data_IF_317967443027
#
_entry.id   IF_317967443027
#
_cell.length_a   1.000
_cell.length_b   1.000
_cell.length_c   1.000
_cell.angle_alpha   90.00
_cell.angle_beta   90.00
_cell.angle_gamma   90.00
#
_symmetry.space_group_name_H-M   'P 1'
#
loop_
_entity.id
_entity.type
_entity.pdbx_description
1 polymer ?
#
# COMPACT_ATOMS: atom_id res chain seq x y z
N UNK A 1 27.85 -22.46 24.47
CA UNK A 1 27.90 -21.09 24.23
C UNK A 1 27.18 -20.81 22.35
N UNK A 2 25.96 -20.52 22.87
CA UNK A 2 25.44 -19.90 21.67
C UNK A 2 24.85 -18.13 22.13
N UNK A 3 25.62 -17.42 20.96
CA UNK A 3 25.20 -16.31 20.69
C UNK A 3 23.66 -15.81 20.72
N UNK A 4 23.54 -15.03 21.65
CA UNK A 4 22.09 -14.15 21.58
C UNK A 4 22.78 -13.16 20.99
N UNK A 5 21.80 -13.18 19.53
CA UNK A 5 21.33 -11.77 19.11
C UNK A 5 20.65 -10.99 19.63
N UNK A 6 21.68 -9.73 19.97
CA UNK A 6 21.53 -8.56 20.04
C UNK A 6 20.57 -8.26 18.80
N UNK A 7 18.88 -8.23 19.43
CA UNK A 7 18.14 -7.47 18.55
C UNK A 7 17.82 -5.99 19.25
N UNK A 8 18.53 -5.03 18.72
CA UNK A 8 18.83 -3.46 19.27
C UNK A 8 16.73 -3.21 18.91
N UNK A 9 17.05 -3.22 20.79
CA UNK A 9 15.52 -2.29 21.32
C UNK A 9 15.86 -1.53 20.46
N UNK A 10 14.70 -0.80 19.78
CA UNK A 10 14.44 0.44 18.97
C UNK A 10 13.49 1.31 20.42
N UNK A 11 13.83 2.34 20.51
CA UNK A 11 13.64 3.48 21.82
C UNK A 11 12.45 3.85 21.87
N UNK A 12 11.70 3.95 23.17
CA UNK A 12 10.28 3.72 23.20
C UNK A 12 10.16 5.53 23.00
N UNK A 13 9.48 6.07 21.38
CA UNK A 13 9.10 7.74 21.34
C UNK A 13 8.95 8.24 19.98
N UNK A 14 9.43 7.09 19.25
CA UNK A 14 9.52 7.72 17.56
C UNK A 14 9.39 6.53 16.77
N UNK A 15 8.78 5.29 17.13
CA UNK A 15 8.96 4.68 16.06
C UNK A 15 8.14 4.65 15.29
N UNK A 16 9.24 4.73 13.93
CA UNK A 16 8.01 4.92 12.37
C UNK A 16 6.64 3.62 12.67
N UNK A 17 5.34 3.83 12.28
CA UNK A 17 4.32 3.20 12.95
C UNK A 17 4.98 1.86 11.71
N UNK A 18 4.61 0.66 12.35
CA UNK A 18 4.63 -0.82 11.47
C UNK A 18 3.87 -0.60 11.08
N UNK A 19 4.26 -1.23 9.75
CA UNK A 19 3.51 -1.20 8.51
C UNK A 19 2.18 -2.97 8.62
N UNK A 20 1.20 -2.16 8.59
CA UNK A 20 0.03 -3.33 8.66
C UNK A 20 0.13 -4.21 7.43
N UNK A 21 0.44 -3.85 6.16
CA UNK A 21 0.69 -5.14 5.07
C UNK A 21 1.89 -5.30 4.83
N UNK A 22 1.77 -6.60 4.25
CA UNK A 22 3.60 -7.00 3.81
C UNK A 22 3.72 -6.75 2.33
N UNK A 23 4.82 -6.77 1.58
CA UNK A 23 5.51 -7.08 0.41
C UNK A 23 4.98 -8.26 0.46
N UNK A 24 4.36 -7.96 -1.34
CA UNK A 24 3.66 -9.89 -1.82
C UNK A 24 2.37 -10.03 -1.60
N UNK A 25 1.74 -9.06 -0.44
CA UNK A 25 0.46 -8.68 0.18
C UNK A 25 -0.45 -8.57 -1.01
N UNK A 26 -1.56 -8.79 -1.07
CA UNK A 26 -2.68 -8.71 -1.94
C UNK A 26 -3.82 -7.71 -1.39
N UNK A 27 -3.79 -6.21 -2.04
CA UNK A 27 -4.94 -5.46 -1.40
C UNK A 27 -5.78 -5.07 -2.52
N UNK A 28 -7.01 -4.56 -2.21
CA UNK A 28 -7.74 -3.70 -2.88
C UNK A 28 -7.85 -2.70 -2.64
N UNK A 29 -7.78 -1.40 -3.56
CA UNK A 29 -7.87 0.41 -3.09
C UNK A 29 -9.74 0.27 -2.79
N UNK A 30 -9.49 1.06 -1.71
CA UNK A 30 -11.21 1.32 -0.83
C UNK A 30 -11.65 2.89 -1.95
N UNK A 31 -10.60 3.18 -2.35
CA UNK A 31 -11.17 4.51 -3.18
C UNK A 31 -10.45 4.40 -4.74
N UNK A 32 -10.80 5.61 -5.08
CA UNK A 32 -10.35 5.75 -6.89
C UNK A 32 -9.34 6.35 -6.93
N UNK A 33 -7.79 5.34 -6.98
CA UNK A 33 -6.30 5.98 -6.52
C UNK A 33 -6.31 7.28 -8.42
N UNK A 34 -6.02 7.82 -7.98
CA UNK A 34 -5.71 9.26 -9.16
C UNK A 34 -4.12 9.77 -8.85
N UNK A 35 -3.69 9.93 -9.93
CA UNK A 35 -2.45 10.66 -9.82
C UNK A 35 -2.15 11.65 -9.61
N UNK A 36 -1.78 12.20 -8.22
CA UNK A 36 -1.41 12.84 -7.05
C UNK A 36 -0.37 14.05 -8.22
N UNK A 37 0.46 13.47 -8.97
CA UNK A 37 1.85 13.93 -9.80
C UNK A 37 2.81 13.31 -9.55
N UNK A 38 2.53 12.59 -8.69
CA UNK A 38 3.96 11.74 -8.10
C UNK A 38 4.39 10.41 -9.37
N UNK A 39 3.36 9.95 -10.28
CA UNK A 39 3.51 9.38 -11.08
C UNK A 39 3.83 10.08 -12.37
N UNK A 40 5.22 10.34 -13.40
CA UNK A 40 5.73 10.87 -14.25
C UNK A 40 4.62 10.32 -15.60
N UNK A 41 4.56 8.75 -15.99
CA UNK A 41 4.14 8.56 -17.10
C UNK A 41 2.50 9.19 -17.41
N UNK A 42 1.96 9.62 -16.05
CA UNK A 42 0.64 9.84 -16.56
C UNK A 42 0.42 11.34 -15.80
N UNK A 43 -0.68 12.21 -16.58
CA UNK A 43 -1.15 13.12 -16.11
C UNK A 43 -1.08 13.00 -14.63
N UNK A 44 -1.53 14.30 -13.58
CA UNK A 44 -2.42 14.59 -12.38
C UNK A 44 -3.51 14.49 -12.97
N UNK A 45 -4.07 14.14 -11.46
CA UNK A 45 -5.69 14.18 -12.12
C UNK A 45 -6.20 12.55 -12.25
N UNK A 46 -5.13 12.07 -13.38
CA UNK A 46 -5.95 10.74 -14.11
C UNK A 46 -5.99 9.20 -13.19
N UNK A 47 -6.82 8.74 -13.79
CA UNK A 47 -7.02 7.19 -12.73
C UNK A 47 -6.14 6.69 -13.09
N UNK A 48 -5.33 6.16 -11.94
CA UNK A 48 -4.23 5.09 -11.62
C UNK A 48 -5.38 3.37 -11.47
N UNK A 49 -5.57 3.69 -10.29
CA UNK A 49 -6.42 2.35 -9.90
C UNK A 49 -8.16 2.75 -9.78
N UNK A 50 -8.85 2.34 -10.09
CA UNK A 50 -10.49 2.32 -9.68
C UNK A 50 -10.82 1.62 -8.08
N UNK A 51 -11.52 2.02 -7.30
CA UNK A 51 -12.16 1.50 -6.41
C UNK A 51 -12.30 0.16 -6.53
N UNK A 52 -11.88 -1.04 -6.12
CA UNK A 52 -11.76 -2.19 -5.80
C UNK A 52 -11.45 -2.91 -6.68
N UNK A 53 -10.33 -2.34 -7.43
CA UNK A 53 -9.05 -2.88 -8.15
C UNK A 53 -8.06 -3.40 -7.23
N UNK A 54 -7.96 -4.80 -7.42
CA UNK A 54 -6.52 -5.91 -7.00
C UNK A 54 -5.40 -5.00 -7.26
N UNK A 55 -4.13 -4.85 -6.24
CA UNK A 55 -3.09 -5.06 -6.50
C UNK A 55 -2.02 -5.61 -5.57
N UNK A 56 -0.56 -5.56 -6.01
CA UNK A 56 0.12 -6.60 -4.69
C UNK A 56 0.94 -5.61 -4.54
N UNK A 57 1.30 -5.41 -3.20
CA UNK A 57 2.05 -4.58 -2.66
C UNK A 57 3.56 -4.57 -2.46
N UNK A 58 4.32 -4.35 -3.75
CA UNK A 58 5.57 -4.12 -4.27
C UNK A 58 6.83 -3.66 -3.87
N UNK A 59 6.28 -2.71 -2.86
CA UNK A 59 7.45 -2.10 -2.32
C UNK A 59 6.57 -1.16 -0.67
N UNK A 60 7.36 -0.43 -0.02
CA UNK A 60 6.18 0.20 1.42
C UNK A 60 7.74 1.24 1.76
N UNK A 61 7.47 2.19 1.26
CA UNK A 61 7.50 3.47 1.62
C UNK A 61 7.34 3.97 3.04
N UNK A 62 8.00 5.17 3.59
CA UNK A 62 7.98 5.39 4.51
C UNK A 62 7.54 7.09 4.41
N UNK A 63 6.27 7.59 4.77
CA UNK A 63 6.20 9.22 4.82
C UNK A 63 6.74 9.73 6.70
N UNK A 64 8.09 10.69 6.29
CA UNK A 64 8.57 10.78 7.44
C UNK A 64 7.53 11.93 7.90
N UNK A 65 7.66 12.85 7.29
CA UNK A 65 6.39 13.78 7.64
C UNK A 65 4.96 13.38 8.66
N UNK A 66 4.41 12.93 7.86
CA UNK A 66 3.14 12.15 8.21
C UNK A 66 3.82 10.89 9.44
N UNK A 67 4.65 10.27 9.92
CA UNK A 67 5.13 9.17 10.36
C UNK A 67 4.31 7.76 10.34
N UNK A 68 3.97 7.63 9.04
CA UNK A 68 2.96 7.35 8.44
C UNK A 68 3.54 5.65 7.36
N UNK A 69 3.45 4.63 7.21
CA UNK A 69 3.97 3.66 6.06
C UNK A 69 3.18 4.19 4.76
N UNK A 70 3.61 4.24 3.42
CA UNK A 70 3.26 4.29 2.37
C UNK A 70 3.22 3.03 1.62
N UNK A 71 2.58 2.72 1.09
CA UNK A 71 2.44 1.22 0.73
C UNK A 71 2.39 1.69 -1.54
N UNK A 72 3.03 1.36 -2.10
CA UNK A 72 3.28 1.00 -3.05
C UNK A 72 2.62 -0.34 -3.61
N UNK A 73 1.33 -0.18 -4.21
CA UNK A 73 0.97 -1.23 -4.97
C UNK A 73 0.67 -1.27 -6.16
N UNK A 74 1.32 -2.27 -6.61
CA UNK A 74 1.19 -2.41 -8.78
C UNK A 74 -0.36 -3.07 -9.00
N UNK A 75 -1.04 -2.01 -9.39
CA UNK A 75 -2.05 -2.26 -10.13
C UNK A 75 -1.91 -2.16 -11.60
N UNK A 76 -2.69 -3.35 -12.74
CA UNK A 76 -2.27 -3.52 -13.74
C UNK A 76 -1.63 -2.52 -14.84
N UNK A 77 0.07 -2.80 -14.32
CA UNK A 77 1.15 -2.02 -14.82
C UNK A 77 1.60 -1.01 -14.30
N UNK A 78 0.50 -0.02 -13.24
CA UNK A 78 0.77 1.09 -12.52
C UNK A 78 1.26 0.77 -10.97
N UNK A 79 2.24 1.86 -10.57
CA UNK A 79 2.63 1.46 -9.08
C UNK A 79 2.25 2.36 -8.71
N UNK A 80 1.36 2.57 -7.46
CA UNK A 80 0.45 3.53 -7.17
C UNK A 80 1.01 3.80 -5.55
N UNK A 81 1.60 4.87 -5.19
CA UNK A 81 1.68 5.50 -3.32
C UNK A 81 -0.04 5.47 -3.01
N UNK A 82 -0.22 4.83 -1.98
CA UNK A 82 -1.54 5.07 -1.40
C UNK A 82 -1.08 4.59 0.30
N UNK A 83 -2.35 5.17 1.50
CA UNK A 83 -2.04 4.92 2.30
C UNK A 83 -2.68 4.18 3.36
N UNK A 84 -2.39 3.51 4.37
CA UNK A 84 -3.01 1.99 5.21
C UNK A 84 -4.44 2.31 4.76
N UNK A 85 -5.18 3.28 5.15
CA UNK A 85 -6.38 3.83 5.53
C UNK A 85 -7.12 3.67 4.42
N UNK A 86 -6.18 3.59 2.62
CA UNK A 86 -6.97 3.68 1.43
C UNK A 86 -7.05 2.16 0.90
N UNK A 87 -6.44 0.79 1.71
CA UNK A 87 -6.60 -0.24 1.23
C UNK A 87 -6.92 -1.02 1.84
N UNK A 88 -7.59 -2.15 2.16
CA UNK A 88 -8.05 -2.89 2.51
C UNK A 88 -7.17 -4.78 2.13
N UNK A 89 -7.11 -5.57 3.53
CA UNK A 89 -5.93 -6.56 2.84
C UNK A 89 -7.03 -7.95 2.51
N UNK A 90 -6.89 -8.09 0.92
CA UNK A 90 -7.42 -9.28 0.59
C UNK A 90 -7.45 -10.87 0.99
N UNK A 91 -9.08 -11.06 1.90
CA UNK A 91 -8.91 -12.01 2.62
C UNK A 91 -8.33 -13.29 1.00
N UNK A 92 -8.41 -14.62 1.99
CA UNK A 92 -7.96 -15.93 0.38
C UNK A 92 -9.50 -15.97 0.01
N UNK A 93 -9.73 -16.12 -1.04
CA UNK A 93 -10.71 -16.00 -2.02
C UNK A 93 -11.77 -15.38 -2.59
N UNK A 94 -11.73 -14.24 -2.10
CA UNK A 94 -11.82 -12.92 -2.48
C UNK A 94 -11.97 -12.83 -3.96
N UNK A 95 -13.07 -12.56 -4.98
CA UNK A 95 -13.44 -12.35 -6.14
C UNK A 95 -14.14 -10.97 -6.08
N UNK A 96 -13.67 -10.14 -7.06
CA UNK A 96 -13.57 -8.74 -7.13
C UNK A 96 -15.35 -8.97 -7.77
N UNK A 97 -16.36 -8.10 -7.09
CA UNK A 97 -17.65 -8.02 -7.47
C UNK A 97 -17.60 -7.35 -9.04
N UNK A 98 -17.19 -7.88 -10.21
CA UNK A 98 -17.43 -7.34 -10.94
C UNK A 98 -18.99 -7.01 -11.89
N UNK A 99 -18.87 -5.97 -11.46
CA UNK A 99 -20.14 -5.39 -11.89
C UNK A 99 -21.13 -4.78 -11.31
N UNK A 100 -21.40 -3.68 -11.89
CA UNK A 100 -22.85 -2.94 -11.47
C UNK A 100 -23.24 -2.07 -12.72
N UNK A 101 -23.13 -2.25 -14.02
CA UNK A 101 -23.96 -1.75 -15.50
C UNK A 101 -25.59 -1.56 -15.22
N UNK A 102 -25.57 0.20 -14.99
CA UNK A 102 -27.11 0.36 -15.16
C UNK A 102 -27.17 0.95 -16.17
#
# INVERSE_FOLDING_TARGET
>A
MNTSANTPTPLPGLEPRAPAYAWGQHVVALDDLVNDGSYPDRPADDLLAARGSVGEVVNIGHASELNEPVYLVQFDGCVVGCLEIELVPVPHGWQPETGGSV
#
